data_IF_449819483432
#
_entry.id   IF_449819483432
#
_cell.length_a   1.000
_cell.length_b   1.000
_cell.length_c   1.000
_cell.angle_alpha   90.00
_cell.angle_beta   90.00
_cell.angle_gamma   90.00
#
_symmetry.space_group_name_H-M   'P 1'
#
loop_
_entity.id
_entity.type
_entity.pdbx_description
1 polymer ?
#
# COMPACT_ATOMS: atom_id res chain seq x y z
N UNK A 1 17.45 27.41 33.58
CA UNK A 1 16.96 26.70 32.20
C UNK A 1 15.96 26.08 31.98
N UNK A 2 14.68 25.40 32.95
CA UNK A 2 13.73 24.84 32.65
C UNK A 2 12.48 26.40 31.76
N UNK A 3 12.62 27.37 32.31
CA UNK A 3 11.97 28.60 32.28
C UNK A 3 12.56 29.77 31.11
N UNK A 4 13.66 29.32 30.91
CA UNK A 4 14.18 29.85 29.52
C UNK A 4 13.28 29.55 28.06
N UNK A 5 12.86 27.56 28.21
CA UNK A 5 12.78 26.90 27.09
C UNK A 5 11.21 27.32 26.94
N UNK A 6 10.30 27.32 27.63
CA UNK A 6 9.28 27.99 27.59
C UNK A 6 8.69 29.52 27.39
N UNK A 7 9.86 30.32 27.88
CA UNK A 7 9.55 31.73 27.23
C UNK A 7 9.68 32.13 25.69
N UNK A 8 10.96 31.29 25.19
CA UNK A 8 10.96 31.46 23.83
C UNK A 8 10.27 30.54 22.68
N UNK A 9 9.54 29.43 23.90
CA UNK A 9 8.31 28.69 22.79
C UNK A 9 7.23 29.42 22.90
N UNK A 10 6.90 30.14 23.78
CA UNK A 10 5.86 31.43 23.71
C UNK A 10 6.00 32.32 22.48
N UNK A 11 7.45 33.15 22.41
CA UNK A 11 7.76 34.21 21.74
C UNK A 11 7.55 33.76 20.29
N UNK A 12 7.72 32.40 19.88
CA UNK A 12 7.56 31.95 18.47
C UNK A 12 6.00 31.50 18.11
N UNK A 13 5.41 31.28 18.89
CA UNK A 13 3.75 31.07 18.80
C UNK A 13 3.12 32.60 18.97
N UNK A 14 3.86 33.74 19.10
CA UNK A 14 3.21 34.62 18.85
C UNK A 14 3.78 35.52 17.58
N UNK A 15 4.82 35.09 17.18
CA UNK A 15 5.25 35.86 16.10
C UNK A 15 4.26 34.89 14.62
N UNK A 16 4.17 33.68 14.99
CA UNK A 16 3.35 33.11 13.35
C UNK A 16 1.92 34.07 13.45
N UNK A 17 1.61 34.47 14.59
CA UNK A 17 -0.06 35.42 14.48
C UNK A 17 -0.26 36.84 13.88
N UNK A 18 1.10 37.09 13.63
CA UNK A 18 1.53 38.62 13.57
C UNK A 18 1.65 38.93 11.66
N UNK A 19 1.33 37.65 10.84
CA UNK A 19 1.38 37.44 9.49
C UNK A 19 0.00 37.13 8.99
N UNK A 20 -1.06 37.88 9.15
CA UNK A 20 -2.18 37.51 7.81
C UNK A 20 -1.95 38.94 7.48
N UNK A 21 -1.47 39.83 6.68
CA UNK A 21 -2.38 41.24 6.03
C UNK A 21 -1.69 40.50 4.40
N UNK A 22 -2.85 39.77 3.90
CA UNK A 22 -2.94 39.43 2.24
C UNK A 22 -3.33 40.95 2.12
N UNK A 23 -2.71 41.53 1.10
CA UNK A 23 -2.70 42.55 0.02
C UNK A 23 -3.82 41.84 -1.07
N UNK A 24 -5.17 41.67 -1.02
CA UNK A 24 -5.83 41.25 -1.72
C UNK A 24 -6.00 42.38 -3.04
N UNK A 25 -4.94 42.37 -3.62
CA UNK A 25 -5.45 42.08 -5.64
C UNK A 25 -6.22 41.12 -6.35
N UNK A 26 -7.30 41.85 -6.56
CA UNK A 26 -8.46 41.32 -7.16
C UNK A 26 -7.95 40.90 -8.49
N UNK A 27 -7.05 40.31 -8.53
CA UNK A 27 -7.00 39.46 -10.09
C UNK A 27 -8.44 38.68 -10.10
N UNK A 28 -8.97 39.38 -10.80
CA UNK A 28 -10.25 38.39 -10.89
C UNK A 28 -10.15 37.44 -11.99
N UNK A 29 -9.54 36.09 -11.40
CA UNK A 29 -9.56 35.11 -11.94
C UNK A 29 -10.97 34.41 -12.48
N UNK A 30 -11.48 34.85 -13.21
CA UNK A 30 -12.59 34.20 -13.74
C UNK A 30 -13.00 32.50 -13.52
N UNK A 31 -13.45 32.21 -12.55
CA UNK A 31 -13.60 30.76 -12.51
C UNK A 31 -14.62 30.35 -13.68
N UNK A 32 -13.73 29.29 -14.73
CA UNK A 32 -14.68 28.81 -15.77
C UNK A 32 -14.93 27.26 -15.01
N UNK A 33 -15.79 27.01 -16.31
CA UNK A 33 -16.33 25.37 -16.43
C UNK A 33 -15.08 24.27 -16.30
N UNK A 34 -13.88 24.97 -17.08
CA UNK A 34 -12.70 23.59 -17.02
C UNK A 34 -12.35 23.65 -15.37
N UNK A 35 -12.07 24.60 -15.03
CA UNK A 35 -11.73 24.65 -13.59
C UNK A 35 -12.06 23.90 -12.73
N UNK A 36 -14.07 23.96 -12.75
CA UNK A 36 -14.30 22.86 -12.11
C UNK A 36 -14.62 21.36 -12.35
N UNK A 37 -14.27 21.15 -13.49
CA UNK A 37 -14.11 19.98 -14.28
C UNK A 37 -13.09 19.57 -13.56
N UNK A 38 -11.82 19.83 -13.74
CA UNK A 38 -10.46 20.02 -13.45
C UNK A 38 -9.99 19.01 -11.96
N UNK A 39 -11.05 20.47 -10.96
CA UNK A 39 -11.37 19.97 -9.18
C UNK A 39 -11.84 18.41 -9.43
N UNK A 40 -12.97 18.39 -9.95
CA UNK A 40 -13.69 17.17 -9.91
C UNK A 40 -13.13 16.07 -10.67
N UNK A 41 -12.03 16.20 -11.55
CA UNK A 41 -11.38 14.64 -12.18
C UNK A 41 -10.29 14.12 -11.18
N UNK A 42 -10.32 15.33 -10.54
CA UNK A 42 -9.34 14.97 -9.33
C UNK A 42 -9.71 14.66 -8.29
N UNK A 43 -10.40 14.94 -7.81
CA UNK A 43 -11.26 14.58 -6.66
C UNK A 43 -11.86 13.48 -6.28
N UNK A 44 -12.74 13.65 -7.55
CA UNK A 44 -14.18 12.39 -7.29
C UNK A 44 -13.52 10.49 -7.15
N UNK A 45 -14.50 10.47 -5.87
CA UNK A 45 -14.30 9.28 -5.61
C UNK A 45 -14.62 8.37 -6.92
N UNK A 46 -15.20 8.12 -7.48
CA UNK A 46 -15.62 6.90 -8.94
C UNK A 46 -14.30 6.99 -9.80
N UNK A 47 -13.76 8.47 -10.07
CA UNK A 47 -12.35 8.17 -10.93
C UNK A 47 -11.25 7.92 -10.18
N UNK A 48 -11.00 7.93 -8.89
CA UNK A 48 -10.05 7.52 -8.40
C UNK A 48 -10.13 5.93 -8.28
N UNK A 49 -11.61 5.40 -8.15
CA UNK A 49 -11.86 3.91 -8.14
C UNK A 49 -11.67 3.51 -9.81
N UNK A 50 -12.10 3.87 -10.74
CA UNK A 50 -11.82 3.54 -11.85
C UNK A 50 -10.54 3.54 -12.21
N UNK A 51 -9.63 4.46 -11.35
CA UNK A 51 -7.66 4.23 -12.03
C UNK A 51 -7.34 3.24 -11.13
N UNK A 52 -7.88 2.52 -9.84
CA UNK A 52 -7.47 1.38 -9.39
C UNK A 52 -7.53 0.08 -10.36
N UNK A 53 -8.85 0.23 -11.20
CA UNK A 53 -8.92 -1.25 -12.60
C UNK A 53 -7.78 -1.54 -12.84
N UNK A 54 -7.23 -0.66 -13.67
CA UNK A 54 -5.87 -1.57 -14.33
C UNK A 54 -4.93 -1.55 -13.65
N UNK A 55 -4.39 -0.97 -12.48
CA UNK A 55 -3.51 -1.35 -11.48
C UNK A 55 -4.46 -3.15 -10.45
N UNK A 56 -5.49 -3.73 -10.65
CA UNK A 56 -5.74 -4.72 -10.05
C UNK A 56 -5.55 -5.60 -11.04
N UNK A 57 -6.03 -5.39 -12.25
CA UNK A 57 -5.59 -5.88 -13.86
C UNK A 57 -4.43 -6.67 -13.90
N UNK A 58 -3.10 -5.23 -13.73
CA UNK A 58 -2.37 -6.02 -13.76
C UNK A 58 -1.73 -6.48 -12.16
N UNK A 59 -1.78 -6.47 -11.09
CA UNK A 59 -2.11 -7.68 -10.20
C UNK A 59 -2.24 -8.45 -10.46
N UNK A 60 -3.56 -9.03 -11.15
CA UNK A 60 -4.00 -10.23 -11.40
C UNK A 60 -3.31 -10.91 -12.57
N UNK A 61 -2.46 -10.59 -13.32
CA UNK A 61 -1.57 -11.23 -14.24
C UNK A 61 -0.49 -11.37 -13.39
N UNK A 62 0.37 -10.39 -12.82
CA UNK A 62 1.29 -10.90 -11.94
C UNK A 62 1.17 -11.81 -11.02
N UNK A 63 0.06 -12.11 -10.31
CA UNK A 63 -0.32 -13.55 -9.56
C UNK A 63 -0.65 -14.51 -10.43
N UNK A 64 -1.18 -14.20 -11.68
CA UNK A 64 -1.31 -15.66 -12.33
C UNK A 64 -0.07 -16.20 -13.10
N UNK A 65 1.05 -15.38 -13.01
CA UNK A 65 2.32 -15.84 -13.55
C UNK A 65 3.03 -16.36 -12.33
N UNK A 66 2.90 -15.40 -10.79
CA UNK A 66 3.87 -16.05 -9.76
C UNK A 66 3.49 -17.96 -9.42
N UNK A 67 1.91 -18.00 -10.09
CA UNK A 67 1.89 -19.46 -9.77
C UNK A 67 2.40 -20.55 -10.43
N UNK A 68 3.24 -19.80 -11.56
CA UNK A 68 4.40 -20.76 -12.37
C UNK A 68 5.39 -20.90 -11.65
N UNK A 69 5.80 -19.63 -10.77
CA UNK A 69 7.61 -19.80 -10.10
C UNK A 69 7.35 -21.37 -9.51
N UNK A 70 8.58 -21.65 -9.42
CA UNK A 70 8.70 -22.49 -8.82
C UNK A 70 8.74 -22.69 -6.88
N UNK A 71 8.26 -24.11 -6.37
CA UNK A 71 8.16 -23.25 -4.70
C UNK A 71 8.94 -24.71 -3.96
N UNK A 72 9.99 -23.74 -3.35
CA UNK A 72 10.59 -24.68 -2.25
C UNK A 72 9.73 -24.80 -0.97
N UNK A 73 9.93 -25.84 -0.37
CA UNK A 73 8.87 -26.14 0.88
C UNK A 73 9.89 -26.95 1.66
N UNK A 74 9.89 -27.14 3.07
CA UNK A 74 10.34 -27.68 3.91
C UNK A 74 9.40 -28.14 4.88
N UNK A 75 9.17 -29.05 5.83
CA UNK A 75 7.78 -29.53 6.57
C UNK A 75 9.03 -30.60 7.83
N UNK A 76 8.54 -30.49 8.91
CA UNK A 76 8.68 -30.76 9.43
C UNK A 76 7.22 -31.44 10.71
N UNK A 77 7.39 -32.96 10.28
CA UNK A 77 6.37 -34.14 11.38
C UNK A 77 7.03 -34.80 12.40
N UNK A 78 5.88 -34.54 13.33
CA UNK A 78 6.48 -35.42 14.23
C UNK A 78 5.49 -35.79 15.08
N UNK A 79 5.06 -37.22 15.63
CA UNK A 79 3.74 -37.86 15.79
C UNK A 79 3.89 -39.26 17.58
N UNK A 80 3.63 -38.75 18.13
CA UNK A 80 4.05 -39.56 19.61
C UNK A 80 2.45 -39.71 19.85
N UNK A 81 2.52 -41.30 20.03
CA UNK A 81 1.14 -41.98 20.62
C UNK A 81 1.38 -43.04 21.52
N UNK A 82 1.09 -43.00 23.04
CA UNK A 82 1.22 -43.45 23.80
C UNK A 82 2.76 -43.76 24.53
N UNK A 83 3.47 -42.64 24.51
CA UNK A 83 5.01 -42.70 24.58
C UNK A 83 5.77 -43.29 23.98
N UNK A 84 4.87 -43.66 22.79
CA UNK A 84 6.03 -43.90 21.93
C UNK A 84 6.24 -43.09 20.52
N UNK A 85 7.41 -42.62 19.83
CA UNK A 85 7.44 -41.73 18.77
C UNK A 85 7.04 -43.36 17.48
N UNK A 86 5.69 -42.38 16.97
CA UNK A 86 5.19 -42.85 15.49
C UNK A 86 5.91 -42.86 14.48
N UNK A 87 6.36 -41.46 14.34
CA UNK A 87 7.26 -41.12 12.82
C UNK A 87 7.77 -39.94 13.38
N UNK A 88 8.72 -39.38 13.14
CA UNK A 88 9.71 -37.84 12.98
C UNK A 88 10.52 -37.74 11.50
N UNK A 89 10.11 -37.15 10.76
CA UNK A 89 10.17 -37.10 9.56
C UNK A 89 9.92 -35.29 9.05
N UNK A 90 12.00 -35.19 8.53
CA UNK A 90 11.83 -34.04 7.81
C UNK A 90 11.80 -33.90 6.61
N UNK A 91 11.10 -33.67 5.52
CA UNK A 91 10.53 -33.26 3.96
C UNK A 91 11.15 -32.08 3.65
N UNK A 92 12.00 -31.63 2.83
CA UNK A 92 12.26 -30.79 1.96
C UNK A 92 11.97 -31.03 0.23
N UNK A 93 10.84 -30.44 -0.42
CA UNK A 93 10.71 -30.50 -1.53
C UNK A 93 10.92 -29.14 -2.48
N UNK A 94 10.88 -29.56 -4.05
CA UNK A 94 10.96 -28.60 -5.00
C UNK A 94 10.10 -28.93 -5.66
N UNK A 95 8.78 -27.95 -5.59
CA UNK A 95 7.44 -28.28 -6.30
C UNK A 95 7.89 -27.17 -7.87
N UNK A 96 8.01 -27.99 -9.12
CA UNK A 96 8.33 -26.99 -10.59
C UNK A 96 7.06 -27.10 -11.21
N UNK A 97 5.73 -26.13 -11.45
CA UNK A 97 4.92 -26.34 -12.20
C UNK A 97 4.82 -26.63 -14.08
N UNK A 98 4.79 -27.74 -14.53
CA UNK A 98 5.38 -27.75 -15.69
C UNK A 98 3.48 -27.38 -16.43
N UNK A 99 4.18 -26.87 -17.44
CA UNK A 99 3.03 -26.43 -18.84
C UNK A 99 2.84 -27.53 -19.85
N UNK A 100 2.30 -28.42 -18.66
CA UNK A 100 1.59 -30.06 -19.50
C UNK A 100 0.11 -29.24 -19.92
N UNK A 101 -0.32 -28.44 -20.14
CA UNK A 101 -1.53 -28.05 -21.40
C UNK A 101 -2.58 -29.02 -19.90
N UNK A 102 -2.57 -29.25 -18.81
CA UNK A 102 -3.84 -29.65 -18.34
C UNK A 102 -3.75 -30.84 -17.48
N UNK A 103 -2.56 -31.69 -17.89
CA UNK A 103 -2.43 -33.01 -17.28
C UNK A 103 -1.84 -33.08 -15.71
N UNK A 104 -2.93 -33.13 -15.22
CA UNK A 104 -2.68 -33.76 -13.90
C UNK A 104 -1.89 -35.55 -14.06
N UNK A 105 -0.85 -35.57 -13.58
CA UNK A 105 -0.33 -36.49 -13.53
C UNK A 105 0.11 -37.22 -12.05
#
# INVERSE_FOLDING_TARGET
MRGLLTLLFSIVFMTSSAQLRSSVTSDSAVFTLNDMQEIVLMNHPIVKQAGLLSKEANAKVLQALGGFDPAISASFGRKIFGGTEYYNHWDSELKVPLWLAGADL
#
